data_IF_092103536685
#
_entry.id   IF_092103536685
#
_cell.length_a   1.000
_cell.length_b   1.000
_cell.length_c   1.000
_cell.angle_alpha   90.00
_cell.angle_beta   90.00
_cell.angle_gamma   90.00
#
_symmetry.space_group_name_H-M   'P 1'
#
loop_
_entity.id
_entity.type
_entity.pdbx_description
1 polymer ?
#
# COMPACT_ATOMS: atom_id res chain seq x y z
N UNK A 1 32.67 -13.96 -5.25
CA UNK A 1 32.10 -12.43 -6.24
C UNK A 1 31.16 -11.01 -5.63
N UNK A 2 32.12 -10.54 -5.16
CA UNK A 2 31.28 -9.33 -4.09
C UNK A 2 31.10 -8.24 -5.60
N UNK A 3 29.61 -8.63 -5.81
CA UNK A 3 28.78 -7.85 -6.83
C UNK A 3 29.17 -6.02 -6.48
N UNK A 4 29.18 -5.56 -7.34
CA UNK A 4 29.34 -4.16 -7.07
C UNK A 4 28.20 -3.28 -7.19
N UNK A 5 28.22 -2.69 -5.79
CA UNK A 5 26.79 -2.22 -5.28
C UNK A 5 26.77 -1.08 -5.96
N UNK A 6 27.33 -0.44 -6.78
CA UNK A 6 27.20 0.70 -7.99
C UNK A 6 26.34 0.27 -9.01
N UNK A 7 26.41 -1.47 -9.29
CA UNK A 7 25.48 -1.34 -10.12
C UNK A 7 24.14 -2.06 -9.75
N UNK A 8 24.15 -2.86 -8.77
CA UNK A 8 23.40 -3.54 -8.71
C UNK A 8 22.35 -2.86 -7.87
N UNK A 9 22.18 -1.38 -6.87
CA UNK A 9 21.38 -0.91 -6.06
C UNK A 9 20.66 -0.35 -7.35
N UNK A 10 21.21 0.69 -8.37
CA UNK A 10 19.86 0.92 -9.54
C UNK A 10 19.26 -0.32 -10.07
N UNK A 11 19.42 -1.09 -10.45
CA UNK A 11 18.92 -2.58 -10.82
C UNK A 11 17.75 -2.86 -9.55
N UNK A 12 18.19 -2.75 -8.56
CA UNK A 12 17.14 -3.56 -7.62
C UNK A 12 15.95 -2.28 -7.74
N UNK A 13 16.08 -0.87 -7.24
CA UNK A 13 15.30 -0.01 -8.13
C UNK A 13 14.57 0.46 -8.63
N UNK A 14 15.29 -0.36 -9.99
CA UNK A 14 14.38 0.00 -10.88
C UNK A 14 13.25 -1.56 -10.92
N UNK A 15 13.84 -2.76 -10.57
CA UNK A 15 12.76 -4.24 -10.57
C UNK A 15 11.15 -3.54 -9.60
N UNK A 16 12.09 -2.59 -8.76
CA UNK A 16 10.63 -2.15 -7.56
C UNK A 16 9.51 -1.15 -8.46
N UNK A 17 10.23 -0.11 -8.82
CA UNK A 17 9.31 1.33 -9.25
C UNK A 17 9.06 1.03 -10.43
N UNK A 18 9.94 -0.22 -11.64
CA UNK A 18 9.39 0.36 -12.91
C UNK A 18 7.73 -0.72 -12.87
N UNK A 19 7.75 -1.86 -12.36
CA UNK A 19 6.68 -2.50 -12.17
C UNK A 19 5.02 -1.87 -11.05
N UNK A 20 5.70 -1.13 -10.53
CA UNK A 20 4.70 0.05 -9.85
C UNK A 20 4.09 0.97 -10.65
N UNK A 21 5.08 1.90 -11.43
CA UNK A 21 4.98 3.18 -12.17
C UNK A 21 3.71 2.38 -13.17
N UNK A 22 3.76 1.29 -14.20
CA UNK A 22 3.33 0.71 -15.05
C UNK A 22 1.95 0.05 -14.37
N UNK A 23 2.22 -0.71 -13.63
CA UNK A 23 0.87 -0.78 -12.87
C UNK A 23 -0.27 0.56 -12.42
N UNK A 24 0.53 1.17 -11.88
CA UNK A 24 -0.50 2.80 -11.68
C UNK A 24 -0.81 3.34 -12.87
N UNK A 25 0.16 3.23 -14.31
CA UNK A 25 -0.50 3.78 -15.71
C UNK A 25 -2.05 2.61 -15.90
N UNK A 26 -1.57 1.58 -15.92
CA UNK A 26 -2.66 0.59 -16.45
C UNK A 26 -3.81 0.51 -15.87
N UNK A 27 -3.56 0.87 -13.99
CA UNK A 27 -4.90 0.82 -13.45
C UNK A 27 -5.36 2.34 -14.12
N UNK A 28 -4.59 3.76 -13.82
CA UNK A 28 -5.55 4.73 -14.61
C UNK A 28 -5.93 4.73 -16.01
N UNK A 29 -5.41 3.93 -16.92
CA UNK A 29 -5.90 3.59 -18.37
C UNK A 29 -7.30 2.95 -18.24
N UNK A 30 -7.14 2.03 -17.80
CA UNK A 30 -8.54 1.44 -17.03
C UNK A 30 -9.66 2.34 -16.82
N UNK A 31 -9.40 3.46 -15.45
CA UNK A 31 -10.46 4.07 -14.77
C UNK A 31 -9.36 4.85 -13.98
N UNK A 32 -9.40 6.21 -14.49
CA UNK A 32 -8.89 6.72 -13.38
C UNK A 32 -8.82 7.06 -11.81
N UNK A 33 -10.36 7.11 -11.56
CA UNK A 33 -10.93 6.69 -10.17
C UNK A 33 -10.81 5.12 -9.95
N UNK A 34 -10.19 4.05 -10.61
CA UNK A 34 -9.58 2.62 -10.52
C UNK A 34 -8.72 3.11 -9.15
N UNK A 35 -7.60 3.96 -10.25
CA UNK A 35 -6.35 4.43 -9.24
C UNK A 35 -6.41 4.85 -8.11
N UNK A 36 -7.25 5.84 -8.01
CA UNK A 36 -7.77 6.39 -6.78
C UNK A 36 -8.03 5.62 -5.64
N UNK A 37 -9.13 4.56 -5.71
CA UNK A 37 -9.85 4.03 -5.19
C UNK A 37 -8.73 2.68 -4.72
N UNK A 38 -8.10 2.41 -5.39
CA UNK A 38 -6.72 1.38 -5.36
C UNK A 38 -5.51 2.51 -4.11
N UNK A 39 -5.28 3.40 -4.45
CA UNK A 39 -4.28 4.28 -3.43
C UNK A 39 -5.16 4.63 -2.07
N UNK A 40 -6.04 4.83 -2.01
CA UNK A 40 -7.20 5.28 -0.96
C UNK A 40 -6.85 3.74 -0.41
N UNK A 41 -7.25 2.75 -0.50
CA UNK A 41 -7.04 1.71 0.14
C UNK A 41 -5.50 1.89 1.06
N UNK A 42 -4.17 2.31 0.59
CA UNK A 42 -3.29 2.27 1.22
C UNK A 42 -3.75 3.71 2.17
N UNK A 43 -4.03 5.10 1.80
CA UNK A 43 -4.03 6.03 2.79
C UNK A 43 -5.34 5.75 3.88
N UNK A 44 -6.50 4.91 3.67
CA UNK A 44 -7.66 4.01 4.94
C UNK A 44 -6.37 3.50 5.93
N UNK A 45 -6.08 2.25 5.59
CA UNK A 45 -5.36 1.70 5.88
C UNK A 45 -3.98 2.09 7.04
N UNK A 46 -3.25 3.11 6.14
CA UNK A 46 -2.24 3.82 6.92
C UNK A 46 -2.60 4.72 8.03
N UNK A 47 -3.71 5.91 7.88
CA UNK A 47 -4.33 6.38 9.02
C UNK A 47 -5.15 5.66 10.18
N UNK A 48 -5.86 4.60 9.38
CA UNK A 48 -6.31 3.70 10.42
C UNK A 48 -5.43 3.01 11.38
N UNK A 49 -4.12 2.54 10.82
CA UNK A 49 -3.42 1.70 11.74
C UNK A 49 -3.06 2.45 12.48
N UNK A 50 -2.35 4.21 12.18
CA UNK A 50 -1.77 4.97 13.14
C UNK A 50 -2.48 5.41 14.14
N UNK A 51 -4.09 5.60 13.86
CA UNK A 51 -5.28 6.34 14.54
C UNK A 51 -5.34 5.39 15.67
N UNK A 52 -5.86 4.19 15.05
CA UNK A 52 -5.98 2.81 16.14
C UNK A 52 -4.47 2.21 17.40
N UNK A 53 -3.80 2.64 16.52
CA UNK A 53 -2.17 1.83 17.02
C UNK A 53 -1.66 3.10 17.95
N UNK A 54 -1.88 4.01 17.55
CA UNK A 54 -1.69 5.26 19.26
C UNK A 54 -2.65 5.33 19.67
N UNK A 55 -3.81 5.24 19.68
CA UNK A 55 -4.34 5.33 20.75
C UNK A 55 -4.90 3.90 21.78
N UNK A 56 -4.62 2.53 20.96
CA UNK A 56 -4.97 1.88 21.52
C UNK A 56 -3.62 0.63 21.26
N UNK A 57 -2.95 1.07 20.95
CA UNK A 57 -1.34 -0.03 20.37
C UNK A 57 -1.34 -0.63 21.97
N UNK A 58 -0.95 -1.67 22.36
CA UNK A 58 -0.53 -2.51 23.54
C UNK A 58 0.65 -3.48 23.39
N UNK A 59 0.40 -4.47 21.90
CA UNK A 59 1.20 -5.56 21.37
C UNK A 59 1.89 -5.05 20.40
N UNK A 60 3.43 -4.58 20.50
CA UNK A 60 4.31 -4.24 19.25
C UNK A 60 4.45 -5.49 17.95
N UNK A 61 4.28 -4.82 16.92
CA UNK A 61 4.11 -5.77 16.03
C UNK A 61 5.44 -6.20 15.46
N UNK A 62 6.53 -5.26 15.51
CA UNK A 62 8.04 -5.42 14.80
C UNK A 62 8.65 -4.47 15.65
N UNK A 63 9.88 -4.74 16.73
CA UNK A 63 9.84 -3.90 18.15
C UNK A 63 11.11 -3.31 17.21
N UNK A 64 11.92 -4.75 17.22
CA UNK A 64 13.34 -3.95 16.56
C UNK A 64 13.62 -3.40 14.85
N UNK A 65 12.08 -3.44 14.27
CA UNK A 65 12.57 -3.34 12.53
C UNK A 65 11.61 -1.89 12.83
N UNK A 66 10.10 -2.06 13.29
CA UNK A 66 9.56 -0.62 13.46
C UNK A 66 8.69 -0.49 14.80
N UNK A 67 9.42 0.35 15.80
CA UNK A 67 8.88 0.23 17.04
C UNK A 67 7.38 1.22 17.31
N UNK A 68 6.97 1.72 16.04
CA UNK A 68 5.72 2.49 16.04
C UNK A 68 4.39 1.76 16.07
N UNK A 69 5.28 0.31 15.36
CA UNK A 69 3.45 -0.24 15.24
C UNK A 69 2.95 -1.63 15.82
N UNK A 70 1.86 -1.75 15.70
CA UNK A 70 1.22 -2.48 16.90
C UNK A 70 0.10 -3.32 16.07
N UNK A 71 0.03 -4.45 17.15
CA UNK A 71 -1.37 -5.32 16.03
C UNK A 71 -2.58 -5.01 16.45
N UNK A 72 -2.64 -3.98 17.19
CA UNK A 72 -4.09 -3.60 17.52
C UNK A 72 -4.04 -2.63 16.14
N UNK A 73 -3.22 -1.85 15.77
CA UNK A 73 -3.15 -0.65 14.91
C UNK A 73 -3.35 -1.39 13.14
N UNK A 74 -2.26 -3.15 13.12
CA UNK A 74 -3.09 -4.23 12.04
C UNK A 74 -4.82 -3.99 11.86
N UNK A 75 -5.08 -4.62 13.04
CA UNK A 75 -6.77 -4.82 13.51
C UNK A 75 -7.18 -3.57 13.29
N UNK A 76 -7.07 -2.08 13.36
CA UNK A 76 -7.96 -1.22 12.96
C UNK A 76 -8.13 -0.74 11.18
N UNK A 77 -6.56 -0.88 11.12
CA UNK A 77 -6.05 -0.60 9.87
C UNK A 77 -7.03 -2.07 8.35
N UNK A 78 -7.10 -3.21 9.54
CA UNK A 78 -7.91 -4.06 8.36
C UNK A 78 -9.43 -4.08 8.26
N UNK A 79 -9.96 -3.58 9.48
CA UNK A 79 -11.29 -3.37 9.88
C UNK A 79 -11.49 -2.43 9.05
N UNK A 80 -11.24 -1.09 9.19
CA UNK A 80 -11.42 0.41 8.27
C UNK A 80 -10.94 0.48 6.75
N UNK A 81 -10.06 -0.80 6.15
CA UNK A 81 -10.35 -1.56 4.61
C UNK A 81 -11.94 -2.70 4.36
N UNK A 82 -11.79 -3.25 5.70
CA UNK A 82 -13.31 -3.94 5.27
C UNK A 82 -13.89 -3.23 4.77
N UNK A 83 -14.20 -2.17 6.07
CA UNK A 83 -15.44 -1.13 5.75
C UNK A 83 -15.61 -0.37 4.57
N UNK A 84 -14.17 -0.17 4.18
CA UNK A 84 -13.95 0.71 2.62
C UNK A 84 -14.53 -0.59 1.54
N UNK A 85 -14.09 -1.34 1.39
CA UNK A 85 -14.56 -2.48 0.33
C UNK A 85 -16.21 -3.00 0.62
N UNK A 86 -16.39 -2.76 1.24
CA UNK A 86 -17.86 -3.16 1.59
C UNK A 86 -18.80 -1.75 0.84
N UNK A 87 -18.32 -0.72 1.47
CA UNK A 87 -18.56 0.17 0.56
C UNK A 87 -18.61 0.69 -0.75
N UNK A 88 -17.41 0.23 -1.44
CA UNK A 88 -16.86 0.59 -2.61
C UNK A 88 -18.20 -1.07 -3.54
N UNK A 89 -18.25 -1.92 -2.79
CA UNK A 89 -18.98 -3.13 -2.88
C UNK A 89 -20.68 -2.74 -3.21
N UNK A 90 -20.98 -2.32 -2.57
CA UNK A 90 -22.47 -1.68 -2.39
C UNK A 90 -22.71 -0.62 -3.70
N UNK A 91 -21.97 0.18 -3.53
CA UNK A 91 -21.61 1.49 -4.50
C UNK A 91 -21.57 1.20 -6.04
N UNK A 92 -20.66 -0.52 -6.15
CA UNK A 92 -21.01 -0.96 -7.15
C UNK A 92 -21.79 -1.53 -8.29
N UNK A 93 -23.55 -1.30 -7.52
CA UNK A 93 -24.68 -1.93 -7.96
C UNK A 93 -25.24 -0.86 -9.42
N UNK A 94 -25.83 -1.25 -10.25
CA UNK A 94 -26.54 -0.50 -11.71
C UNK A 94 -26.73 1.13 -10.97
N UNK A 95 -27.71 0.99 -9.61
CA UNK A 95 -28.20 2.68 -9.16
C UNK A 95 -26.68 3.42 -8.73
N UNK A 96 -25.68 2.92 -8.72
CA UNK A 96 -24.91 3.55 -8.19
C UNK A 96 -24.00 4.93 -8.74
N UNK A 97 -22.97 5.66 -8.05
CA UNK A 97 -22.84 6.66 -8.91
C UNK A 97 -21.87 6.64 -9.86
N UNK A 98 -22.30 7.42 -10.84
CA UNK A 98 -21.63 7.51 -12.30
C UNK A 98 -19.42 7.57 -12.64
N UNK A 99 -19.09 8.64 -10.92
CA UNK A 99 -18.09 8.96 -11.18
C UNK A 99 -17.30 7.53 -10.58
N UNK A 100 -18.32 6.72 -9.41
CA UNK A 100 -16.97 5.73 -8.63
C UNK A 100 -16.86 4.72 -9.60
N UNK A 101 -15.45 4.01 -9.92
CA UNK A 101 -15.57 2.49 -9.84
C UNK A 101 -16.07 1.23 -10.07
N UNK A 102 -17.38 1.54 -10.28
CA UNK A 102 -18.95 0.54 -10.44
C UNK A 102 -18.63 -0.49 -11.79
N UNK A 103 -18.10 -0.23 -12.49
CA UNK A 103 -17.39 -1.07 -13.59
C UNK A 103 -15.93 -1.70 -13.20
N UNK A 104 -15.69 -2.84 -12.43
CA UNK A 104 -14.49 -3.32 -12.51
C UNK A 104 -15.41 -5.13 -13.19
N UNK A 105 -14.91 -5.24 -13.91
CA UNK A 105 -15.24 -6.49 -14.51
C UNK A 105 -14.93 -8.21 -13.80
N UNK A 106 -15.35 -7.58 -12.27
CA UNK A 106 -15.28 -8.85 -11.35
C UNK A 106 -16.76 -8.98 -10.78
N UNK A 107 -16.73 -10.05 -9.72
CA UNK A 107 -18.07 -9.80 -8.78
C UNK A 107 -17.60 -9.50 -8.11
N UNK A 108 -19.15 -8.62 -7.26
CA UNK A 108 -18.55 -7.36 -6.08
C UNK A 108 -17.87 -8.58 -4.62
N UNK A 109 -18.15 -9.63 -5.06
CA UNK A 109 -18.10 -10.25 -3.84
C UNK A 109 -15.75 -10.41 -3.48
N UNK A 110 -15.45 -10.40 -4.74
CA UNK A 110 -14.00 -10.31 -4.78
C UNK A 110 -13.23 -9.16 -3.79
N UNK A 111 -13.87 -7.70 -3.94
CA UNK A 111 -13.72 -6.69 -3.74
C UNK A 111 -13.31 -6.86 -2.44
N UNK A 112 -13.83 -7.43 -1.42
CA UNK A 112 -13.36 -7.41 0.16
C UNK A 112 -11.90 -8.27 0.06
N UNK A 113 -12.07 -9.18 -0.28
CA UNK A 113 -10.82 -10.11 0.27
C UNK A 113 -9.90 -9.10 -0.45
N UNK A 114 -9.58 -8.98 -2.29
CA UNK A 114 -9.01 -8.05 -2.68
C UNK A 114 -8.32 -6.98 -1.98
N UNK A 115 -8.90 -6.52 -1.61
CA UNK A 115 -8.40 -4.75 -0.81
C UNK A 115 -7.84 -5.21 0.32
N UNK A 116 -8.58 -5.83 0.99
CA UNK A 116 -7.64 -6.66 2.24
C UNK A 116 -6.37 -7.21 2.26
N UNK A 117 -5.96 -7.84 1.36
CA UNK A 117 -4.85 -8.31 0.64
C UNK A 117 -4.22 -7.74 0.08
N UNK A 118 -4.54 -6.72 -0.28
CA UNK A 118 -3.39 -5.25 -0.87
C UNK A 118 -3.49 -4.53 0.27
N UNK A 119 -3.86 -4.06 1.39
CA UNK A 119 -3.68 -3.78 2.51
C UNK A 119 -2.27 -4.59 3.30
N UNK A 120 -2.47 -6.16 3.49
CA UNK A 120 -1.81 -6.92 3.82
C UNK A 120 -0.86 -6.36 2.79
N UNK A 121 -0.26 -6.31 1.86
CA UNK A 121 0.94 -6.46 0.78
C UNK A 121 1.66 -4.81 1.19
N UNK A 122 0.72 -3.80 1.21
CA UNK A 122 1.08 -2.47 1.71
C UNK A 122 2.10 -2.29 3.25
N UNK A 123 1.20 -3.42 4.22
CA UNK A 123 1.92 -2.97 5.22
C UNK A 123 3.23 -3.85 5.64
N UNK A 124 3.56 -5.22 4.62
CA UNK A 124 4.67 -5.51 4.42
C UNK A 124 5.89 -5.13 3.73
N UNK A 125 5.29 -4.55 2.82
CA UNK A 125 5.72 -3.39 1.68
C UNK A 125 6.88 -2.76 2.71
N UNK A 126 6.45 -1.83 3.68
CA UNK A 126 6.54 -1.07 4.76
C UNK A 126 7.48 -1.49 5.70
N UNK A 127 7.31 -2.68 6.19
CA UNK A 127 7.87 -3.51 6.96
C UNK A 127 9.04 -3.89 6.04
N UNK A 128 8.93 -3.93 5.34
CA UNK A 128 10.73 -4.81 4.37
C UNK A 128 11.34 -3.26 3.78
N UNK A 129 10.80 -2.09 3.76
CA UNK A 129 11.44 -1.19 3.72
C UNK A 129 12.18 -0.56 4.77
N UNK A 130 11.16 -0.95 6.33
CA UNK A 130 11.56 0.01 7.49
C UNK A 130 13.37 -0.94 7.37
N UNK A 131 13.41 -2.48 7.01
CA UNK A 131 14.20 -3.48 7.70
C UNK A 131 15.29 -3.05 7.16
N UNK A 132 15.16 -3.09 5.49
CA UNK A 132 16.27 -2.32 4.92
C UNK A 132 17.15 -1.11 5.35
N UNK A 133 16.31 0.07 6.11
CA UNK A 133 16.31 0.86 6.35
C UNK A 133 17.65 0.65 7.86
N UNK A 134 17.56 -0.17 8.35
CA UNK A 134 17.63 -0.74 9.66
C UNK A 134 19.18 -0.96 8.96
N UNK A 135 18.96 -2.54 8.23
CA UNK A 135 20.09 -2.81 8.00
C UNK A 135 21.42 -1.56 6.93
N UNK A 136 20.81 -0.64 6.42
CA UNK A 136 21.51 0.57 5.57
C UNK A 136 22.40 1.64 6.70
N UNK A 137 21.86 1.28 7.82
CA UNK A 137 22.08 1.98 9.62
C UNK A 137 21.40 3.67 9.59
N UNK A 138 20.70 3.62 8.56
CA UNK A 138 19.73 4.30 8.60
C UNK A 138 18.42 4.45 9.04
N UNK A 139 17.86 6.08 9.57
CA UNK A 139 16.20 5.80 9.74
C UNK A 139 15.20 6.27 8.35
N UNK A 140 15.89 7.33 7.92
CA UNK A 140 14.45 7.79 6.59
C UNK A 140 15.62 7.70 5.42
N UNK A 141 14.39 7.22 4.14
CA UNK A 141 15.48 6.76 3.18
C UNK A 141 16.25 8.27 2.46
N UNK A 142 15.73 9.43 2.80
CA UNK A 142 16.04 10.62 2.55
C UNK A 142 15.87 11.82 2.86
N UNK A 143 16.04 13.32 2.81
CA UNK A 143 16.22 14.43 2.93
C UNK A 143 15.45 15.18 2.43
N UNK A 144 15.00 14.58 1.19
CA UNK A 144 14.69 15.33 -0.18
C UNK A 144 13.04 15.91 -0.02
N UNK A 145 12.48 15.52 1.15
CA UNK A 145 11.44 15.80 1.78
C UNK A 145 11.35 16.69 2.72
N UNK A 146 11.11 18.32 2.74
CA UNK A 146 11.63 18.72 4.48
C UNK A 146 10.63 18.55 5.29
N UNK A 147 11.17 17.35 6.39
CA UNK A 147 10.10 17.18 8.09
C UNK A 147 9.73 15.85 7.27
N UNK A 148 9.56 14.92 6.70
CA UNK A 148 8.90 14.04 6.07
C UNK A 148 9.74 13.18 5.26
N UNK A 149 10.48 13.42 5.28
CA UNK A 149 12.23 11.65 4.91
C UNK A 149 12.00 12.15 3.43
N UNK A 150 12.41 10.62 3.19
CA UNK A 150 12.42 10.50 1.54
C UNK A 150 11.36 9.89 0.85
N UNK A 151 11.54 10.61 -0.64
CA UNK A 151 10.22 9.73 -0.81
C UNK A 151 9.88 8.25 -1.12
N UNK A 152 10.84 7.91 -1.20
CA UNK A 152 10.68 6.11 -0.47
C UNK A 152 9.72 5.68 0.62
N UNK A 153 10.16 6.56 1.37
CA UNK A 153 8.97 6.73 2.64
C UNK A 153 7.94 6.75 2.55
N UNK A 154 6.99 7.52 0.96
CA UNK A 154 6.24 7.88 0.94
C UNK A 154 5.17 6.85 0.02
N UNK A 155 6.02 6.04 -0.79
CA UNK A 155 5.77 5.32 -1.74
C UNK A 155 6.22 3.99 -1.34
N UNK A 156 6.55 3.23 -0.42
CA UNK A 156 6.71 2.02 -0.01
C UNK A 156 5.55 1.17 -0.06
N UNK A 157 4.30 1.70 0.49
CA UNK A 157 3.00 0.93 0.70
C UNK A 157 2.63 0.40 -1.11
N UNK A 158 2.38 1.98 -1.72
CA UNK A 158 2.24 1.72 -3.06
C UNK A 158 3.05 0.86 -4.25
N UNK A 159 4.03 0.97 -4.06
CA UNK A 159 4.92 0.19 -4.38
C UNK A 159 5.01 -1.57 -4.45
N UNK A 160 5.14 -1.87 -3.23
CA UNK A 160 4.08 -3.38 -2.58
C UNK A 160 2.94 -3.68 -3.65
N UNK A 161 2.02 -2.31 -3.08
CA UNK A 161 0.29 -3.22 -3.62
C UNK A 161 0.03 -2.71 -4.71
N UNK A 162 0.59 -2.17 -5.63
CA UNK A 162 0.13 -1.47 -7.11
C UNK A 162 0.32 -2.68 -8.21
N UNK A 163 1.18 -3.25 -8.46
CA UNK A 163 1.18 -4.24 -9.15
C UNK A 163 0.28 -5.53 -9.11
N UNK A 164 0.42 -5.84 -7.88
CA UNK A 164 -0.81 -6.96 -7.00
C UNK A 164 -2.40 -6.20 -7.36
N UNK A 165 -2.35 -4.94 -7.46
CA UNK A 165 -3.64 -4.49 -7.59
C UNK A 165 -3.86 -4.57 -9.21
N UNK A 166 -2.98 -4.26 -10.06
CA UNK A 166 -3.00 -4.14 -11.41
C UNK A 166 -3.32 -5.87 -11.78
N UNK A 167 -2.70 -6.75 -11.42
CA UNK A 167 -3.04 -8.34 -11.46
C UNK A 167 -4.27 -8.40 -11.33
N UNK A 168 -4.76 -8.20 -10.44
CA UNK A 168 -6.27 -8.15 -9.91
C UNK A 168 -7.52 -7.29 -10.13
N UNK A 169 -7.26 -6.00 -11.39
CA UNK A 169 -8.12 -5.54 -11.87
C UNK A 169 -7.94 -5.00 -13.04
N UNK A 170 -6.68 -5.09 -13.71
CA UNK A 170 -6.72 -5.18 -15.34
C UNK A 170 -6.75 -6.25 -15.91
N UNK A 171 -7.91 -6.88 -16.09
CA UNK A 171 -7.81 -8.08 -17.08
C UNK A 171 -8.41 -7.96 -18.42
#
# INVERSE_FOLDING_TARGET
PQIDGRVLLPAVGAIVLVPAFAAAVDLGSVRPSLLVAVLATVWISDSAAYLIGRRFGRRKLAPTISPGKTWEGVAGALAAVALYALAWASLSSPAGLPAWPSRVQMPPAWILPILLGLAVAGMIGDLFESLIKRQAGVKDSGTLLPGHGGILDRIDAPLAMLPLAALAFVR
#
